data_IF_853267891959
#
_entry.id   IF_853267891959
#
_cell.length_a   1.000
_cell.length_b   1.000
_cell.length_c   1.000
_cell.angle_alpha   90.00
_cell.angle_beta   90.00
_cell.angle_gamma   90.00
#
_symmetry.space_group_name_H-M   'P 1'
#
loop_
_entity.id
_entity.type
_entity.pdbx_description
1 polymer ?
#
# COMPACT_ATOMS: atom_id res chain seq x y z
N UNK A 1 -11.68 -21.29 13.01
CA UNK A 1 -10.38 -21.99 11.72
C UNK A 1 -11.38 -23.41 11.46
N UNK A 2 -10.78 -23.84 10.15
CA UNK A 2 -11.20 -25.16 10.03
C UNK A 2 -10.22 -25.98 9.48
N UNK A 3 -10.08 -27.30 9.19
CA UNK A 3 -9.09 -27.76 8.83
C UNK A 3 -9.57 -28.06 7.11
N UNK A 4 -8.60 -27.80 6.26
CA UNK A 4 -9.11 -27.78 4.38
C UNK A 4 -8.73 -29.67 4.22
N UNK A 5 -9.40 -30.18 3.46
CA UNK A 5 -8.87 -30.78 2.18
C UNK A 5 -7.88 -30.65 1.67
N UNK A 6 -7.00 -31.07 1.34
CA UNK A 6 -6.19 -31.14 0.28
C UNK A 6 -6.50 -30.46 -1.02
N UNK A 7 -6.07 -29.36 -1.03
CA UNK A 7 -6.32 -28.47 -1.98
C UNK A 7 -6.04 -29.28 -3.36
N UNK A 8 -6.74 -29.24 -4.88
CA UNK A 8 -6.14 -29.84 -5.81
C UNK A 8 -6.58 -28.22 -7.08
N UNK A 9 -5.73 -27.67 -7.09
CA UNK A 9 -5.86 -27.11 -7.77
C UNK A 9 -6.51 -27.09 -9.35
N UNK A 10 -6.50 -28.26 -10.09
CA UNK A 10 -6.72 -28.42 -11.06
C UNK A 10 -8.53 -28.41 -10.98
N UNK A 11 -8.80 -28.90 -9.68
CA UNK A 11 -10.41 -29.10 -9.43
C UNK A 11 -10.79 -27.65 -9.17
N UNK A 12 -10.38 -26.74 -9.03
CA UNK A 12 -11.08 -25.61 -9.10
C UNK A 12 -12.42 -25.19 -9.89
N UNK A 13 -13.16 -24.39 -9.57
CA UNK A 13 -14.00 -24.47 -11.03
C UNK A 13 -13.58 -22.54 -11.10
N UNK A 14 -13.35 -23.02 -12.59
CA UNK A 14 -13.08 -21.93 -13.62
C UNK A 14 -13.44 -19.98 -12.78
N UNK A 15 -13.25 -18.81 -12.89
CA UNK A 15 -13.80 -17.78 -12.31
C UNK A 15 -13.63 -16.44 -13.54
N UNK A 16 -12.74 -17.08 -14.71
CA UNK A 16 -13.00 -16.27 -15.64
C UNK A 16 -14.25 -15.81 -16.97
N UNK A 17 -15.04 -16.63 -16.33
CA UNK A 17 -16.91 -15.70 -16.45
C UNK A 17 -17.38 -15.33 -15.92
N UNK A 18 -16.90 -15.16 -14.69
CA UNK A 18 -17.41 -13.59 -13.75
C UNK A 18 -16.78 -12.32 -13.90
N UNK A 19 -15.23 -12.94 -13.93
CA UNK A 19 -14.11 -11.85 -13.84
C UNK A 19 -14.10 -11.07 -15.74
N UNK A 20 -15.00 -10.52 -15.59
CA UNK A 20 -15.72 -9.60 -16.90
C UNK A 20 -14.66 -8.38 -16.80
N UNK A 21 -13.57 -8.01 -18.07
CA UNK A 21 -12.93 -6.99 -18.46
C UNK A 21 -13.65 -5.45 -18.06
N UNK A 22 -15.12 -5.62 -18.09
CA UNK A 22 -15.94 -4.69 -18.50
C UNK A 22 -16.07 -3.96 -17.08
N UNK A 23 -16.66 -5.21 -15.55
CA UNK A 23 -16.34 -4.80 -14.49
C UNK A 23 -15.00 -3.97 -13.72
N UNK A 24 -13.97 -4.96 -14.20
CA UNK A 24 -12.87 -4.48 -13.65
C UNK A 24 -12.44 -2.75 -13.93
N UNK A 25 -12.64 -2.84 -15.71
CA UNK A 25 -12.55 -1.27 -16.13
C UNK A 25 -13.12 -0.34 -15.70
N UNK A 26 -14.56 -0.49 -15.47
CA UNK A 26 -15.35 0.43 -15.05
C UNK A 26 -14.85 0.58 -13.31
N UNK A 27 -14.75 -0.36 -12.63
CA UNK A 27 -14.37 -0.01 -11.44
C UNK A 27 -13.16 0.78 -11.38
N UNK A 28 -12.38 0.54 -11.77
CA UNK A 28 -10.95 1.32 -12.36
C UNK A 28 -11.30 2.50 -12.65
N UNK A 29 -12.28 3.00 -13.76
CA UNK A 29 -12.22 4.23 -14.08
C UNK A 29 -12.52 5.20 -12.91
N UNK A 30 -13.68 4.64 -12.06
CA UNK A 30 -14.17 5.22 -10.83
C UNK A 30 -13.36 5.73 -9.82
N UNK A 31 -12.57 4.55 -9.71
CA UNK A 31 -11.65 4.96 -9.24
C UNK A 31 -10.24 5.84 -9.12
N UNK A 32 -10.24 5.68 -10.79
CA UNK A 32 -9.54 7.07 -11.22
C UNK A 32 -10.18 8.80 -10.91
N UNK A 33 -11.24 8.49 -10.36
CA UNK A 33 -12.27 10.06 -10.95
C UNK A 33 -11.79 10.29 -9.21
N UNK A 34 -11.80 9.50 -7.85
CA UNK A 34 -11.49 9.94 -6.65
C UNK A 34 -10.29 10.94 -6.25
N UNK A 35 -10.42 11.60 -5.75
CA UNK A 35 -9.44 12.78 -5.33
C UNK A 35 -7.90 12.14 -4.32
N UNK A 36 -6.60 12.39 -4.52
CA UNK A 36 -6.14 11.77 -3.70
C UNK A 36 -5.80 12.89 -2.69
N UNK A 37 -5.82 14.47 -3.06
CA UNK A 37 -5.09 15.37 -2.99
C UNK A 37 -4.21 15.49 -2.69
N UNK A 38 -3.48 14.72 -4.09
CA UNK A 38 -2.07 15.21 -3.87
C UNK A 38 -0.92 14.02 -2.89
N UNK A 39 -1.47 12.91 -2.00
CA UNK A 39 -1.10 12.73 -1.19
C UNK A 39 -0.44 11.53 -1.50
N UNK A 40 0.65 11.11 -1.32
CA UNK A 40 1.49 9.59 -1.57
C UNK A 40 1.91 9.04 -0.49
N UNK A 41 1.55 8.08 -0.09
CA UNK A 41 2.53 6.55 0.98
C UNK A 41 3.61 6.45 0.14
N UNK A 42 4.71 6.50 0.86
CA UNK A 42 6.48 6.21 0.35
C UNK A 42 6.82 5.37 1.59
N UNK A 43 6.25 5.11 2.73
CA UNK A 43 6.72 4.28 3.81
C UNK A 43 6.12 3.90 5.12
N UNK A 44 6.19 2.31 5.59
CA UNK A 44 5.98 2.76 6.74
C UNK A 44 6.56 3.51 8.01
N UNK A 45 5.82 3.94 8.88
CA UNK A 45 5.91 4.79 9.98
C UNK A 45 7.13 4.51 11.01
N UNK A 46 7.17 3.47 11.21
CA UNK A 46 8.56 2.76 11.82
C UNK A 46 9.68 2.36 11.13
N UNK A 47 9.32 3.21 10.12
CA UNK A 47 11.07 2.84 8.55
C UNK A 47 11.39 4.22 9.01
N UNK A 48 10.49 5.61 9.31
CA UNK A 48 11.72 6.81 9.61
C UNK A 48 11.70 6.90 10.94
N UNK A 49 12.83 7.23 11.02
CA UNK A 49 13.94 7.27 12.89
C UNK A 49 14.24 8.13 12.66
N UNK A 50 14.10 8.32 14.03
CA UNK A 50 14.90 9.57 14.79
C UNK A 50 16.57 9.56 14.92
N UNK A 51 17.29 8.50 14.50
CA UNK A 51 18.66 8.06 14.41
C UNK A 51 19.37 8.11 13.45
N UNK A 52 18.54 8.33 11.87
CA UNK A 52 18.90 8.53 10.74
C UNK A 52 18.05 8.78 9.94
N UNK A 53 18.43 9.73 8.57
CA UNK A 53 17.85 10.00 7.35
C UNK A 53 16.70 8.88 6.86
N UNK A 54 15.81 9.16 5.89
CA UNK A 54 15.37 8.38 5.25
C UNK A 54 15.05 8.36 3.88
N UNK A 55 15.52 7.58 2.84
CA UNK A 55 15.33 8.21 1.43
C UNK A 55 14.02 7.56 0.95
N UNK A 56 13.43 8.46 0.11
CA UNK A 56 12.30 7.80 -0.97
C UNK A 56 12.29 8.50 -2.27
N UNK A 57 12.15 7.94 -3.56
CA UNK A 57 11.44 8.70 -4.52
C UNK A 57 10.16 8.53 -4.88
N UNK A 58 9.57 9.62 -4.75
CA UNK A 58 7.69 9.54 -5.31
C UNK A 58 7.54 10.42 -6.41
N UNK A 59 7.04 9.76 -7.29
CA UNK A 59 6.60 10.49 -9.15
C UNK A 59 7.84 11.22 -9.09
N UNK A 60 9.13 10.40 -9.02
CA UNK A 60 10.69 11.18 -9.76
C UNK A 60 11.03 12.48 -8.64
N UNK A 61 10.35 12.67 -7.67
CA UNK A 61 10.79 13.58 -6.44
C UNK A 61 12.21 12.60 -5.33
N UNK A 62 13.14 12.95 -5.25
CA UNK A 62 13.73 12.42 -4.26
C UNK A 62 13.28 13.58 -3.21
N UNK A 63 13.24 12.85 -2.08
CA UNK A 63 12.20 12.99 -0.24
C UNK A 63 13.44 12.75 0.22
N UNK A 64 13.72 13.13 1.28
CA UNK A 64 14.46 12.79 2.37
C UNK A 64 13.25 13.27 3.81
N UNK A 65 13.26 12.32 4.75
CA UNK A 65 12.68 12.10 5.80
C UNK A 65 13.35 11.72 7.28
N UNK A 66 12.60 12.40 8.63
CA UNK A 66 13.53 12.21 9.61
C UNK A 66 12.33 12.26 10.55
N UNK A 67 12.54 12.33 11.99
CA UNK A 67 12.00 12.74 13.12
C UNK A 67 12.73 13.47 14.00
N UNK A 68 12.11 14.76 14.33
CA UNK A 68 12.60 15.29 15.77
C UNK A 68 12.57 14.33 16.75
N UNK A 69 13.55 14.94 17.98
CA UNK A 69 13.32 14.47 19.28
C UNK A 69 12.30 14.19 20.09
N UNK A 70 11.00 14.86 19.34
CA UNK A 70 9.30 14.84 19.62
C UNK A 70 8.75 13.82 18.70
N UNK A 71 9.70 12.55 18.27
CA UNK A 71 9.06 12.36 17.45
C UNK A 71 8.36 12.47 16.12
N UNK A 72 8.24 14.09 16.11
CA UNK A 72 7.51 14.76 14.89
C UNK A 72 8.36 14.71 13.30
N UNK A 73 7.49 14.09 12.24
CA UNK A 73 7.45 14.37 11.14
C UNK A 73 8.17 15.05 10.35
N UNK A 74 9.18 15.15 9.46
CA UNK A 74 10.14 15.96 8.65
C UNK A 74 10.05 15.49 7.31
N UNK A 75 9.68 16.27 6.34
CA UNK A 75 9.75 15.37 5.12
C UNK A 75 10.49 16.59 4.50
N UNK A 76 11.20 16.59 2.99
CA UNK A 76 11.23 17.54 2.28
C UNK A 76 12.55 17.13 1.08
N UNK A 77 12.60 17.91 0.00
CA UNK A 77 13.46 17.32 -0.76
C UNK A 77 14.92 16.88 -0.54
N UNK A 78 15.52 15.92 -0.93
CA UNK A 78 16.53 15.14 -0.52
C UNK A 78 17.43 16.22 -0.83
N UNK A 79 17.40 17.21 -1.78
CA UNK A 79 18.74 17.75 -2.50
C UNK A 79 19.38 18.92 -1.19
N UNK A 80 20.30 19.15 -0.42
CA UNK A 80 20.76 20.30 -0.17
C UNK A 80 21.05 21.48 -0.50
N UNK A 81 19.98 22.74 -0.06
CA UNK A 81 20.16 24.10 -0.78
C UNK A 81 21.05 24.52 -0.84
N UNK A 82 22.27 24.28 0.15
CA UNK A 82 24.11 24.62 -0.37
C UNK A 82 24.60 24.56 -1.64
N UNK A 83 24.84 23.34 -1.84
CA UNK A 83 25.28 22.66 -3.28
C UNK A 83 24.98 21.47 -3.71
N UNK A 84 23.83 21.15 -3.15
CA UNK A 84 23.30 19.68 -4.11
C UNK A 84 23.60 18.29 -3.19
N UNK A 85 24.49 18.03 -2.11
CA UNK A 85 24.57 17.23 -1.49
C UNK A 85 23.11 16.59 -1.52
N UNK A 86 23.23 14.92 -1.45
CA UNK A 86 22.20 14.10 -0.99
C UNK A 86 22.32 14.27 0.46
N UNK A 87 20.89 14.50 1.24
CA UNK A 87 21.15 14.73 2.44
C UNK A 87 20.27 13.34 3.13
N UNK A 88 20.69 13.00 2.14
CA UNK A 88 19.45 11.10 2.39
C UNK A 88 20.73 10.18 3.48
N UNK A 89 22.17 10.95 2.93
CA UNK A 89 23.50 10.36 3.40
C UNK A 89 23.92 11.20 4.60
N UNK A 90 23.16 12.16 5.15
CA UNK A 90 23.78 12.50 6.17
C UNK A 90 23.25 11.64 7.45
N UNK A 91 22.83 12.97 8.40
CA UNK A 91 22.88 12.07 9.96
C UNK A 91 22.00 12.94 10.64
N UNK A 92 20.97 12.64 11.53
CA UNK A 92 20.19 12.92 12.51
C UNK A 92 20.76 12.88 13.81
N UNK A 93 20.53 14.54 14.57
CA UNK A 93 21.47 14.59 15.58
C UNK A 93 20.74 16.07 16.80
N UNK A 94 20.07 15.50 17.35
CA UNK A 94 19.34 16.39 18.01
C UNK A 94 18.10 16.94 17.54
N UNK A 95 17.67 16.11 17.14
CA UNK A 95 15.90 16.39 15.81
C UNK A 95 16.39 16.74 14.40
N UNK A 96 17.65 17.60 14.21
CA UNK A 96 17.72 18.25 12.93
C UNK A 96 18.42 17.22 12.41
N UNK A 97 18.48 17.38 10.79
CA UNK A 97 18.92 16.48 9.80
C UNK A 97 20.15 17.66 9.58
N UNK A 98 21.70 17.02 9.58
CA UNK A 98 22.91 17.42 8.49
C UNK A 98 23.81 16.84 7.80
N UNK A 99 23.74 17.93 7.06
CA UNK A 99 23.90 17.29 5.46
C UNK A 99 25.60 16.79 5.63
N UNK A 100 25.92 16.06 4.70
CA UNK A 100 26.90 14.91 4.95
C UNK A 100 28.68 16.29 4.30
N UNK A 101 28.01 16.83 3.57
CA UNK A 101 29.39 17.84 2.99
C UNK A 101 29.96 18.84 3.46
N UNK A 102 28.86 19.78 4.07
CA UNK A 102 29.43 21.20 5.32
C UNK A 102 28.81 21.49 6.25
N UNK A 103 27.63 20.40 7.09
CA UNK A 103 27.50 20.38 7.95
C UNK A 103 26.09 21.42 7.90
N UNK A 104 25.37 21.90 6.93
CA UNK A 104 24.32 22.54 7.08
C UNK A 104 23.58 21.90 7.96
N UNK A 105 22.65 22.75 9.29
CA UNK A 105 21.66 21.60 10.19
C UNK A 105 20.53 21.83 9.68
N UNK A 106 19.47 21.48 9.24
CA UNK A 106 18.05 21.33 8.97
C UNK A 106 17.15 21.39 10.19
N UNK A 107 16.14 22.20 10.39
CA UNK A 107 15.45 21.47 11.42
C UNK A 107 14.11 20.82 11.41
N UNK A 108 14.05 21.49 10.09
CA UNK A 108 12.63 20.82 9.75
C UNK A 108 11.40 22.07 9.04
N UNK A 109 12.16 23.04 9.17
CA UNK A 109 11.33 24.54 9.09
C UNK A 109 12.01 25.01 7.23
N UNK A 110 11.64 26.40 6.92
CA UNK A 110 11.86 26.86 6.04
C UNK A 110 13.41 27.52 6.82
N UNK A 111 14.69 26.64 5.99
CA UNK A 111 15.71 27.45 6.37
C UNK A 111 16.78 26.88 5.52
N UNK A 112 17.63 28.37 4.95
CA UNK A 112 18.81 28.29 3.73
C UNK A 112 18.11 28.14 2.47
N UNK A 113 16.62 28.62 1.79
CA UNK A 113 15.75 28.09 1.17
C UNK A 113 15.26 26.49 0.72
N UNK A 114 16.09 25.84 1.69
CA UNK A 114 15.01 24.42 1.76
C UNK A 114 13.52 24.82 2.36
N UNK A 115 12.96 24.10 1.79
CA UNK A 115 11.66 24.13 1.19
C UNK A 115 10.97 22.80 2.23
N UNK A 116 10.23 22.51 3.44
CA UNK A 116 9.84 21.28 3.99
C UNK A 116 8.54 21.38 2.74
N UNK A 117 8.21 19.77 2.39
CA UNK A 117 7.10 19.14 2.20
C UNK A 117 5.95 18.58 3.16
N UNK A 118 4.58 19.34 2.83
CA UNK A 118 3.74 18.43 4.17
C UNK A 118 3.71 17.11 4.31
N UNK A 119 3.96 16.49 5.20
CA UNK A 119 4.17 15.04 5.65
C UNK A 119 2.76 14.75 6.58
N UNK A 120 2.63 13.53 6.36
CA UNK A 120 1.42 13.02 7.68
C UNK A 120 1.82 11.91 7.93
N UNK A 121 1.67 11.67 9.27
CA UNK A 121 2.49 10.08 9.86
C UNK A 121 0.91 9.87 10.17
N UNK A 122 0.16 8.75 9.86
CA UNK A 122 -1.06 7.83 10.95
C UNK A 122 -0.80 7.11 11.79
N UNK A 123 0.38 6.84 12.33
CA UNK A 123 1.42 5.84 13.16
C UNK A 123 1.35 4.70 12.44
N UNK A 124 1.07 4.24 11.52
CA UNK A 124 1.06 2.68 10.42
C UNK A 124 2.22 3.37 9.15
N UNK A 125 1.48 4.13 8.25
CA UNK A 125 2.16 4.63 7.30
C UNK A 125 2.62 6.33 7.41
N UNK A 126 3.35 6.63 6.68
CA UNK A 126 4.15 8.10 6.43
C UNK A 126 3.59 8.27 5.12
N UNK A 127 3.26 9.66 4.86
CA UNK A 127 2.52 10.32 3.24
C UNK A 127 3.17 11.62 3.35
N UNK A 128 3.28 12.18 1.79
CA UNK A 128 4.60 13.31 1.63
C UNK A 128 2.90 13.62 0.31
N UNK A 129 2.62 14.74 0.51
CA UNK A 129 1.54 15.97 -0.45
C UNK A 129 2.90 16.42 -1.47
N UNK A 130 2.37 16.08 -2.48
CA UNK A 130 3.74 17.07 -3.73
C UNK A 130 2.48 16.68 -4.61
N UNK A 131 2.20 18.18 -4.70
CA UNK A 131 1.39 19.25 -5.43
C UNK A 131 1.32 19.90 -6.59
N UNK A 132 2.67 19.65 -6.95
CA UNK A 132 3.57 19.93 -8.34
C UNK A 132 3.77 18.86 -9.37
N UNK A 133 3.31 17.64 -8.91
CA UNK A 133 2.90 16.43 -9.42
C UNK A 133 1.96 15.97 -9.46
N UNK A 134 1.20 16.04 -8.37
CA UNK A 134 -0.52 14.94 -8.44
C UNK A 134 -1.59 15.85 -9.04
N UNK A 135 -1.24 17.14 -9.49
CA UNK A 135 -2.38 17.30 -10.88
C UNK A 135 -3.59 17.81 -10.33
N UNK A 136 -3.69 17.38 -8.89
CA UNK A 136 -5.24 17.51 -8.54
C UNK A 136 -5.16 18.80 -7.17
N UNK A 137 -6.26 18.89 -6.83
CA UNK A 137 -6.57 20.37 -5.83
C UNK A 137 -5.90 19.56 -4.77
N UNK A 138 -5.02 19.96 -3.68
CA UNK A 138 -4.83 19.79 -2.51
C UNK A 138 -5.34 19.45 -1.41
N UNK A 139 -5.76 18.51 -0.96
CA UNK A 139 -6.39 18.21 0.41
C UNK A 139 -5.40 18.33 1.84
N UNK A 140 -5.95 18.87 3.25
CA UNK A 140 -5.25 19.39 3.82
C UNK A 140 -4.79 18.05 4.46
N UNK A 141 -5.36 17.06 4.59
CA UNK A 141 -4.90 15.87 4.73
C UNK A 141 -5.02 14.56 4.12
N UNK A 142 -4.53 13.20 4.27
CA UNK A 142 -4.85 12.38 3.16
C UNK A 142 -5.77 11.48 3.31
N UNK A 143 -6.74 10.91 2.41
CA UNK A 143 -7.92 10.13 2.29
C UNK A 143 -7.51 8.87 3.33
N UNK A 144 -8.01 9.10 4.18
CA UNK A 144 -7.31 7.63 5.45
C UNK A 144 -8.73 6.40 5.13
N UNK A 145 -9.01 5.23 5.25
CA UNK A 145 -9.70 4.71 5.62
C UNK A 145 -9.99 3.86 7.00
N UNK A 146 -10.81 3.70 7.61
CA UNK A 146 -11.27 3.14 8.93
C UNK A 146 -10.46 1.86 8.84
N UNK A 147 -9.84 2.04 10.12
CA UNK A 147 -8.85 1.11 10.62
C UNK A 147 -9.59 0.67 11.99
N UNK A 148 -8.97 -0.58 12.52
CA UNK A 148 -9.48 -0.93 13.66
C UNK A 148 -8.81 -0.03 14.98
N UNK A 149 -9.63 0.74 15.85
CA UNK A 149 -9.21 1.18 16.98
C UNK A 149 -8.73 0.71 17.99
N UNK A 150 -8.94 -0.50 18.41
CA UNK A 150 -8.40 -1.17 19.53
C UNK A 150 -6.90 -2.02 19.46
N UNK A 151 -6.19 -3.11 20.24
CA UNK A 151 -5.12 -3.34 19.72
C UNK A 151 -5.17 -4.25 19.21
N UNK A 152 -3.90 -3.90 18.08
CA UNK A 152 -3.84 -3.79 16.50
C UNK A 152 -2.38 -4.94 16.40
N UNK A 153 -2.25 -5.63 15.37
CA UNK A 153 -0.66 -5.99 14.61
C UNK A 153 -0.54 -5.74 13.19
N UNK A 154 0.18 -4.50 13.37
CA UNK A 154 0.35 -3.70 12.34
C UNK A 154 1.87 -4.42 10.99
N UNK A 155 1.52 -4.78 10.03
CA UNK A 155 2.91 -4.72 9.42
C UNK A 155 2.95 -4.20 8.10
N UNK A 156 3.78 -3.43 7.68
CA UNK A 156 3.72 -2.94 6.20
C UNK A 156 4.83 -3.19 5.10
N UNK A 157 4.50 -3.57 4.09
CA UNK A 157 5.39 -4.44 2.83
C UNK A 157 5.78 -3.65 2.14
N UNK A 158 7.00 -3.51 1.25
CA UNK A 158 6.72 -2.76 0.64
C UNK A 158 7.87 -3.53 -0.82
N UNK A 159 7.37 -3.50 -1.94
CA UNK A 159 7.92 -4.28 -3.33
C UNK A 159 7.68 -3.31 -4.56
N UNK A 160 8.39 -3.60 -5.39
CA UNK A 160 8.63 -2.76 -6.75
C UNK A 160 7.87 -3.43 -8.43
N UNK A 161 7.69 -2.53 -8.70
CA UNK A 161 7.40 -3.57 -10.21
C UNK A 161 7.48 -2.28 -11.54
N UNK A 162 7.51 -3.01 -12.52
CA UNK A 162 7.74 -2.29 -14.00
C UNK A 162 6.12 -1.90 -14.53
N UNK A 163 5.37 -0.78 -14.22
CA UNK A 163 3.87 -0.98 -14.22
C UNK A 163 3.81 0.71 -13.60
N UNK A 164 2.42 1.04 -14.03
CA UNK A 164 2.26 2.35 -13.61
C UNK A 164 1.10 2.05 -12.19
N UNK A 165 0.81 3.22 -11.64
CA UNK A 165 -0.16 2.78 -10.24
C UNK A 165 -1.49 2.03 -10.99
N UNK A 166 -1.89 2.61 -11.74
CA UNK A 166 -3.33 1.79 -12.02
C UNK A 166 -3.51 0.59 -12.42
N UNK A 167 -2.21 -0.27 -12.86
CA UNK A 167 -2.00 -2.15 -13.26
C UNK A 167 -2.25 -2.26 -11.77
N UNK A 168 -1.67 -1.76 -10.83
CA UNK A 168 -2.09 -2.45 -9.47
C UNK A 168 -3.43 -2.21 -8.62
N UNK A 169 -3.85 -1.15 -9.37
CA UNK A 169 -5.30 -1.20 -8.59
C UNK A 169 -6.43 -2.04 -9.19
N UNK A 170 -5.54 -1.89 -10.31
CA UNK A 170 -6.65 -3.02 -11.76
C UNK A 170 -6.53 -4.45 -10.96
N UNK A 171 -5.31 -4.76 -10.89
CA UNK A 171 -5.21 -6.49 -9.94
C UNK A 171 -6.19 -6.15 -8.98
N UNK A 172 -5.71 -5.73 -7.78
CA UNK A 172 -6.57 -5.40 -6.84
C UNK A 172 -7.96 -5.06 -6.63
N UNK A 173 -8.95 -4.92 -8.20
CA UNK A 173 -10.11 -4.52 -8.56
C UNK A 173 -10.93 -5.91 -9.09
N UNK A 174 -10.03 -7.19 -9.49
CA UNK A 174 -10.14 -8.44 -9.62
C UNK A 174 -9.67 -9.59 -8.53
N UNK A 175 -10.64 -9.74 -8.15
CA UNK A 175 -10.71 -10.61 -6.84
C UNK A 175 -11.01 -12.18 -7.37
N UNK A 176 -11.16 -12.34 -8.43
CA UNK A 176 -11.58 -13.58 -9.53
C UNK A 176 -10.18 -14.31 -9.14
N UNK A 177 -9.16 -13.38 -9.58
CA UNK A 177 -7.89 -14.40 -9.90
C UNK A 177 -7.03 -15.11 -8.36
N UNK A 178 -7.71 -14.37 -7.43
CA UNK A 178 -6.79 -14.54 -6.44
C UNK A 178 -7.06 -16.34 -5.85
N UNK A 179 -8.20 -17.50 -5.57
CA UNK A 179 -7.75 -18.47 -5.55
C UNK A 179 -6.66 -19.22 -6.36
N UNK A 180 -7.03 -18.77 -8.08
CA UNK A 180 -6.17 -18.99 -9.02
C UNK A 180 -4.79 -19.07 -8.97
N UNK A 181 -4.77 -17.79 -8.64
CA UNK A 181 -2.82 -17.44 -8.61
C UNK A 181 -2.64 -17.33 -7.06
N UNK A 182 -2.91 -17.18 -6.39
CA UNK A 182 -2.45 -17.61 -4.95
C UNK A 182 -3.13 -19.16 -4.07
N UNK A 183 -2.76 -20.46 -4.87
CA UNK A 183 -3.66 -21.26 -3.97
C UNK A 183 -3.12 -21.98 -3.28
N UNK A 184 -1.74 -21.06 -2.49
CA UNK A 184 -1.45 -21.64 -1.54
C UNK A 184 -1.73 -20.95 -0.04
N UNK A 185 -2.28 -19.59 -0.37
CA UNK A 185 -3.12 -18.57 0.62
C UNK A 185 -4.54 -18.71 0.62
N UNK A 186 -5.35 -18.96 -0.77
CA UNK A 186 -6.46 -18.92 -0.58
C UNK A 186 -7.20 -20.06 -1.25
N UNK A 187 -8.17 -20.07 -1.06
CA UNK A 187 -9.39 -21.18 -1.14
C UNK A 187 -10.55 -20.94 -0.83
N UNK A 188 -11.66 -21.45 -1.89
CA UNK A 188 -12.92 -21.55 -1.63
C UNK A 188 -13.45 -20.22 -1.99
N UNK A 189 -13.06 -19.32 -2.87
CA UNK A 189 -13.26 -17.73 -2.88
C UNK A 189 -14.33 -17.69 -3.66
N UNK A 190 -15.06 -17.16 -3.53
CA UNK A 190 -16.80 -16.42 -4.38
C UNK A 190 -16.86 -15.33 -4.05
N UNK A 191 -17.15 -14.96 -5.25
CA UNK A 191 -17.43 -13.20 -5.42
C UNK A 191 -19.21 -13.07 -5.12
N UNK A 192 -19.26 -12.47 -3.95
CA UNK A 192 -20.88 -12.85 -3.70
C UNK A 192 -21.62 -11.24 -4.32
N UNK A 193 -20.85 -10.38 -4.61
CA UNK A 193 -21.10 -9.31 -4.94
C UNK A 193 -20.20 -8.24 -5.67
N UNK A 194 -20.48 -7.95 -7.25
CA UNK A 194 -19.23 -6.89 -7.21
C UNK A 194 -19.96 -5.92 -8.13
N UNK A 195 -19.68 -4.32 -8.01
CA UNK A 195 -20.24 -3.60 -8.59
C UNK A 195 -20.42 -3.44 -9.53
N UNK A 196 -21.60 -2.89 -10.21
CA UNK A 196 -22.06 -2.86 -11.62
C UNK A 196 -21.50 -1.97 -12.51
N UNK A 197 -21.30 -2.17 -13.67
CA UNK A 197 -20.68 -1.17 -14.27
C UNK A 197 -21.07 0.52 -14.16
N UNK A 198 -22.24 1.13 -14.09
CA UNK A 198 -22.62 2.04 -13.58
C UNK A 198 -23.31 2.50 -11.81
N UNK A 199 -21.77 1.57 -11.57
CA UNK A 199 -22.16 1.87 -9.90
C UNK A 199 -21.96 2.65 -9.48
N UNK A 200 -22.71 3.73 -8.37
CA UNK A 200 -21.99 4.59 -7.36
C UNK A 200 -21.24 4.57 -6.10
N UNK A 201 -20.88 5.89 -5.72
CA UNK A 201 -19.63 5.24 -4.90
C UNK A 201 -20.62 5.02 -4.02
N UNK A 202 -21.35 4.73 -3.18
CA UNK A 202 -21.82 4.21 -2.03
C UNK A 202 -22.34 2.30 -2.55
N UNK A 203 -22.12 2.16 -3.90
CA UNK A 203 -21.90 0.71 -4.20
C UNK A 203 -20.82 0.07 -5.12
N UNK A 204 -19.97 0.83 -4.69
CA UNK A 204 -18.67 0.45 -5.26
C UNK A 204 -17.96 -0.42 -4.20
N UNK A 205 -18.27 -1.24 -4.46
CA UNK A 205 -17.73 -2.46 -3.16
C UNK A 205 -18.02 -3.83 -3.74
N UNK A 206 -16.61 -4.51 -3.67
CA UNK A 206 -16.68 -5.74 -3.80
C UNK A 206 -16.77 -6.57 -2.77
N UNK A 207 -17.60 -7.78 -2.34
CA UNK A 207 -17.90 -8.28 -1.22
C UNK A 207 -17.55 -9.85 -2.03
N UNK A 208 -16.53 -10.74 -1.52
CA UNK A 208 -15.71 -11.65 -1.13
C UNK A 208 -15.74 -12.25 0.02
N UNK A 209 -16.56 -14.06 -0.21
CA UNK A 209 -16.15 -15.12 0.95
C UNK A 209 -15.01 -15.61 0.46
N UNK A 210 -13.75 -15.93 0.99
CA UNK A 210 -12.46 -16.46 0.64
C UNK A 210 -12.30 -17.10 2.13
N UNK A 211 -11.48 -18.02 2.27
CA UNK A 211 -10.72 -18.90 3.27
C UNK A 211 -9.57 -18.82 2.85
N UNK A 212 -8.58 -17.64 3.63
CA UNK A 212 -7.43 -17.66 3.99
C UNK A 212 -7.20 -19.05 4.72
N UNK A 213 -5.35 -19.20 4.45
CA UNK A 213 -4.81 -20.62 4.76
C UNK A 213 -3.69 -20.86 4.44
N UNK A 214 -3.19 -21.51 6.13
CA UNK A 214 -1.95 -21.94 5.76
C UNK A 214 -1.40 -23.22 5.94
N UNK A 215 -0.80 -23.82 5.05
CA UNK A 215 -0.83 -25.03 4.98
C UNK A 215 -2.54 -25.83 4.55
N UNK A 216 -2.87 -27.03 6.07
CA UNK A 216 -4.45 -27.16 5.83
C UNK A 216 -5.35 -26.54 6.79
N UNK A 217 -4.73 -25.95 7.53
CA UNK A 217 -5.35 -24.79 8.65
C UNK A 217 -6.07 -23.63 7.22
N UNK A 218 -7.51 -23.53 7.72
CA UNK A 218 -8.32 -22.63 6.80
C UNK A 218 -8.96 -21.48 7.96
N UNK A 219 -9.19 -19.88 7.60
CA UNK A 219 -9.97 -19.17 8.25
C UNK A 219 -11.11 -18.39 7.33
N UNK A 220 -12.12 -19.08 7.62
CA UNK A 220 -13.29 -18.61 6.15
C UNK A 220 -13.49 -17.31 6.82
N UNK A 221 -13.58 -16.07 6.32
CA UNK A 221 -13.79 -14.87 6.05
C UNK A 221 -14.99 -14.50 5.20
N UNK A 222 -15.74 -13.06 5.04
CA UNK A 222 -16.08 -12.31 4.53
C UNK A 222 -15.54 -11.14 4.42
N UNK A 223 -14.93 -10.69 3.06
CA UNK A 223 -14.57 -9.57 2.86
C UNK A 223 -14.54 -8.48 1.77
N UNK A 224 -14.40 -7.52 1.87
CA UNK A 224 -15.30 -6.04 1.07
C UNK A 224 -13.83 -5.18 0.82
N UNK A 225 -13.75 -5.15 -0.45
CA UNK A 225 -12.88 -4.20 -1.15
C UNK A 225 -13.73 -3.10 -1.55
N UNK A 226 -12.89 -1.99 -1.43
CA UNK A 226 -13.11 -0.22 -1.45
C UNK A 226 -12.19 0.23 -1.93
N UNK A 227 -12.45 1.40 -2.71
CA UNK A 227 -11.66 2.22 -3.27
C UNK A 227 -11.61 3.75 -2.76
N UNK A 228 -11.18 4.23 -1.62
CA UNK A 228 -11.23 5.59 -1.06
C UNK A 228 -10.24 6.71 -2.29
N UNK A 229 -9.13 6.53 -2.61
CA UNK A 229 -8.77 7.24 -3.76
C UNK A 229 -8.03 6.43 -5.07
N UNK A 230 -7.68 7.32 -5.29
CA UNK A 230 -7.09 6.89 -7.10
C UNK A 230 -6.40 5.95 -6.86
N UNK A 231 -4.98 5.75 -5.63
CA UNK A 231 -3.98 4.84 -5.71
C UNK A 231 -3.97 3.95 -4.52
N UNK A 232 -5.46 3.51 -3.88
CA UNK A 232 -5.48 2.71 -2.50
C UNK A 232 -6.69 2.33 -2.93
N UNK A 233 -6.66 0.58 -2.96
CA UNK A 233 -7.58 -0.37 -2.64
C UNK A 233 -7.85 -0.87 -1.17
N UNK A 234 -8.33 -0.92 -0.14
CA UNK A 234 -8.82 -1.26 1.19
C UNK A 234 -9.91 -2.75 0.96
N UNK A 235 -9.06 -3.41 1.72
CA UNK A 235 -9.36 -4.82 2.46
C UNK A 235 -10.36 -4.77 3.61
N UNK A 236 -11.55 -4.73 3.34
CA UNK A 236 -12.15 -5.03 5.33
C UNK A 236 -12.24 -6.39 5.62
N UNK A 237 -11.97 -7.13 6.46
CA UNK A 237 -12.86 -8.39 7.13
C UNK A 237 -13.95 -7.79 7.69
N UNK A 238 -15.18 -7.99 7.25
CA UNK A 238 -16.46 -7.95 7.88
C UNK A 238 -17.11 -9.11 8.45
N UNK A 239 -16.77 -9.92 8.24
CA UNK A 239 -17.47 -11.52 8.70
C UNK A 239 -16.48 -12.31 9.02
N UNK A 240 -16.24 -13.02 9.85
CA UNK A 240 -15.17 -14.55 10.23
C UNK A 240 -14.61 -13.80 11.35
N UNK A 241 -13.15 -14.48 11.23
CA UNK A 241 -12.27 -14.64 12.33
C UNK A 241 -11.61 -13.48 12.05
N UNK A 242 -11.02 -12.61 12.61
CA UNK A 242 -10.42 -11.58 12.32
C UNK A 242 -11.36 -10.00 12.11
N UNK A 243 -12.67 -10.39 12.31
CA UNK A 243 -13.52 -9.19 11.60
C UNK A 243 -12.81 -7.49 12.17
N UNK A 244 -13.10 -6.56 11.42
CA UNK A 244 -12.20 -5.35 11.74
C UNK A 244 -10.75 -5.20 11.52
N UNK A 245 -10.43 -5.92 10.93
CA UNK A 245 -9.01 -6.28 9.91
C UNK A 245 -8.92 -5.72 9.26
N UNK A 246 -7.93 -4.73 8.66
CA UNK A 246 -7.87 -4.37 7.26
C UNK A 246 -6.11 -4.82 6.40
N UNK A 247 -6.36 -4.57 5.55
CA UNK A 247 -5.09 -4.81 3.83
C UNK A 247 -5.49 -3.00 3.27
N UNK A 248 -4.67 -2.47 3.36
CA UNK A 248 -4.29 -1.40 2.86
C UNK A 248 -3.23 -1.48 1.97
N UNK A 249 -3.95 -1.40 0.61
CA UNK A 249 -2.90 -1.40 -0.74
C UNK A 249 -2.46 0.11 -1.39
N UNK A 250 -1.55 0.40 -1.05
CA UNK A 250 -1.27 1.81 -2.00
C UNK A 250 -0.32 1.33 -2.93
N UNK A 251 -0.65 2.20 -4.50
CA UNK A 251 0.53 2.60 -5.48
C UNK A 251 0.85 3.29 -5.41
N UNK A 252 2.41 3.83 -5.32
CA UNK A 252 3.27 4.84 -5.21
C UNK A 252 3.68 5.00 -6.75
N UNK A 253 3.58 5.60 -7.42
CA UNK A 253 4.55 5.86 -8.39
C UNK A 253 6.25 6.64 -7.92
N UNK A 254 6.84 5.80 -8.67
CA UNK A 254 8.65 5.90 -7.94
C UNK A 254 8.85 7.23 -8.94
N UNK A 255 8.86 6.45 -10.57
CA UNK A 255 9.32 7.42 -11.37
C UNK A 255 9.75 6.51 -12.77
N UNK A 256 10.42 7.04 -13.43
CA UNK A 256 11.14 6.17 -14.84
C UNK A 256 12.22 5.47 -14.06
N UNK A 257 12.30 4.29 -14.56
CA UNK A 257 13.86 3.47 -14.65
C UNK A 257 14.31 3.92 -15.52
N UNK A 258 15.61 3.15 -15.32
CA UNK A 258 16.87 3.11 -16.46
C UNK A 258 17.06 2.96 -18.11
N UNK A 259 16.04 2.50 -18.27
CA UNK A 259 15.23 2.22 -19.01
C UNK A 259 14.05 3.18 -19.74
N UNK A 260 13.65 3.78 -18.80
CA UNK A 260 12.48 4.82 -19.24
C UNK A 260 11.48 4.34 -18.89
N UNK A 261 10.87 3.46 -18.51
CA UNK A 261 9.50 2.53 -17.76
C UNK A 261 9.13 2.86 -16.87
N UNK A 262 8.04 3.01 -16.41
CA UNK A 262 7.37 3.40 -15.38
C UNK A 262 7.46 2.44 -13.91
N UNK A 263 7.84 3.03 -12.35
CA UNK A 263 7.46 2.04 -11.70
C UNK A 263 6.94 2.25 -10.69
N UNK A 264 6.45 1.52 -10.21
CA UNK A 264 5.56 1.48 -9.12
C UNK A 264 6.01 0.84 -8.08
N UNK A 265 5.94 1.25 -6.51
CA UNK A 265 6.00 0.72 -5.51
C UNK A 265 4.63 0.54 -4.92
N UNK A 266 4.91 -0.78 -4.81
CA UNK A 266 3.22 -1.50 -3.73
C UNK A 266 3.69 -1.23 -2.19
N UNK A 267 2.83 -0.53 -1.81
CA UNK A 267 2.53 -0.17 0.15
C UNK A 267 1.82 -1.02 0.48
N UNK A 268 1.97 -2.42 1.40
CA UNK A 268 0.73 -2.84 1.97
C UNK A 268 0.51 -2.98 3.36
N UNK A 269 0.09 -2.32 3.50
CA UNK A 269 -0.41 -2.12 5.69
C UNK A 269 -1.45 -3.60 5.54
N UNK A 270 -0.96 -4.26 6.31
CA UNK A 270 -2.12 -5.47 6.72
C UNK A 270 -2.26 -5.09 8.20
N UNK A 271 -3.07 -4.84 8.65
CA UNK A 271 -3.63 -4.08 10.24
C UNK A 271 -4.54 -5.13 10.69
N UNK A 272 -4.24 -6.08 11.12
CA UNK A 272 -4.62 -7.75 12.53
C UNK A 272 -5.60 -7.31 13.26
N UNK A 273 -6.59 -7.46 13.79
CA UNK A 273 -7.11 -7.29 15.10
C UNK A 273 -7.76 -8.76 15.57
N UNK A 274 -8.44 -9.26 16.83
CA UNK A 274 -9.22 -9.94 16.88
C UNK A 274 -9.56 -9.84 18.12
N UNK A 275 -10.72 -10.18 18.29
CA UNK A 275 -11.74 -10.24 19.64
C UNK A 275 -10.91 -11.10 20.59
N UNK A 276 -10.10 -12.29 19.64
CA UNK A 276 -10.06 -13.65 20.80
C UNK A 276 -8.94 -13.47 21.97
N UNK A 277 -9.64 -13.91 23.43
CA UNK A 277 -8.42 -13.81 24.06
C UNK A 277 -6.84 -14.39 24.18
N UNK A 278 -6.96 -14.69 22.97
CA UNK A 278 -5.34 -15.23 22.39
C UNK A 278 -4.74 -14.16 22.22
N UNK A 279 -5.24 -12.73 21.45
CA UNK A 279 -4.93 -12.00 20.09
C UNK A 279 -3.76 -11.09 21.20
N UNK A 280 -4.28 -10.80 22.38
CA UNK A 280 -3.41 -10.03 23.19
C UNK A 280 -2.03 -10.86 23.12
N UNK A 281 -1.85 -12.60 23.19
CA UNK A 281 -0.31 -12.61 23.58
C UNK A 281 0.15 -12.63 21.76
N UNK A 282 -0.55 -12.67 20.67
CA UNK A 282 -0.31 -12.55 19.59
C UNK A 282 0.83 -11.19 19.51
N UNK A 283 0.07 -9.90 20.31
CA UNK A 283 0.92 -8.93 20.26
C UNK A 283 2.26 -8.68 21.11
N UNK A 284 2.47 -9.43 22.09
CA UNK A 284 3.16 -9.94 22.82
C UNK A 284 4.69 -10.65 21.58
N UNK A 285 4.18 -11.42 21.00
CA UNK A 285 4.54 -12.18 20.21
C UNK A 285 5.10 -11.26 18.62
N UNK A 286 4.73 -9.90 18.34
CA UNK A 286 4.44 -9.15 17.12
C UNK A 286 5.83 -8.99 16.62
N UNK A 287 7.01 -8.96 17.79
CA UNK A 287 8.40 -9.07 16.54
C UNK A 287 9.05 -10.15 16.16
N UNK A 288 8.38 -11.16 16.50
CA UNK A 288 8.35 -12.40 15.30
C UNK A 288 7.12 -12.49 14.47
N UNK A 289 6.11 -12.18 14.45
CA UNK A 289 5.08 -12.33 13.72
C UNK A 289 5.16 -11.01 12.43
N UNK A 290 5.58 -9.77 12.72
CA UNK A 290 5.68 -9.01 11.88
C UNK A 290 6.50 -9.47 10.52
N UNK A 291 7.69 -10.18 11.01
CA UNK A 291 8.63 -10.22 9.79
C UNK A 291 7.80 -11.43 9.28
N UNK A 292 7.19 -12.27 9.62
CA UNK A 292 6.60 -13.15 8.68
C UNK A 292 5.45 -12.67 8.33
N UNK A 293 4.28 -12.12 8.47
CA UNK A 293 3.65 -10.85 8.23
C UNK A 293 3.68 -10.39 6.85
N UNK A 294 5.34 -9.54 6.80
CA UNK A 294 5.65 -8.90 5.99
C UNK A 294 6.13 -9.90 4.89
N UNK A 295 6.68 -10.87 5.04
CA UNK A 295 7.43 -11.96 4.03
C UNK A 295 6.06 -12.70 3.08
N UNK A 296 4.95 -12.95 4.00
CA UNK A 296 3.42 -13.33 3.23
C UNK A 296 3.19 -12.28 2.40
N UNK A 297 2.65 -10.94 3.00
CA UNK A 297 2.62 -10.26 1.94
C UNK A 297 3.52 -9.84 0.40
N UNK A 298 4.62 -9.83 0.82
CA UNK A 298 5.66 -9.79 -0.32
C UNK A 298 5.86 -10.98 -1.15
N UNK A 299 5.11 -12.71 -0.71
CA UNK A 299 5.11 -13.49 -1.37
C UNK A 299 4.16 -13.03 -2.35
N UNK A 300 2.75 -12.27 -2.20
CA UNK A 300 1.47 -12.47 -2.95
C UNK A 300 2.07 -11.74 -3.87
N UNK A 301 2.28 -10.46 -3.83
CA UNK A 301 2.63 -9.22 -4.36
C UNK A 301 4.01 -9.52 -5.54
N UNK A 302 4.77 -10.50 -5.28
CA UNK A 302 5.83 -10.40 -6.48
C UNK A 302 4.95 -11.75 -7.55
N UNK A 303 3.80 -12.33 -6.96
CA UNK A 303 3.01 -12.71 -8.08
C UNK A 303 2.18 -11.64 -8.47
N UNK A 304 1.59 -11.14 -7.85
CA UNK A 304 0.72 -9.95 -8.31
C UNK A 304 1.45 -8.84 -9.46
N UNK A 305 2.47 -8.52 -9.04
CA UNK A 305 3.31 -8.12 -10.20
C UNK A 305 3.58 -8.59 -11.12
N UNK A 306 3.68 -9.50 -11.49
CA UNK A 306 3.54 -10.49 -12.73
C UNK A 306 2.16 -10.14 -13.39
N UNK A 307 0.89 -10.35 -12.94
CA UNK A 307 0.08 -9.83 -13.51
C UNK A 307 -0.02 -8.39 -14.09
N UNK A 308 0.85 -7.33 -12.93
CA UNK A 308 0.34 -5.93 -13.08
C UNK A 308 1.26 -5.80 -14.22
N UNK A 309 2.46 -5.71 -14.52
CA UNK A 309 3.27 -5.64 -15.35
C UNK A 309 2.93 -6.35 -16.78
N UNK A 310 2.29 -7.50 -16.56
CA UNK A 310 1.77 -7.95 -17.82
C UNK A 310 0.67 -7.09 -18.59
N UNK A 311 -0.41 -6.62 -17.81
CA UNK A 311 -1.05 -5.47 -18.12
C UNK A 311 -0.26 -4.30 -18.72
N UNK A 312 0.67 -3.79 -18.03
CA UNK A 312 1.20 -2.82 -18.30
C UNK A 312 1.99 -3.13 -19.72
N UNK A 313 2.79 -3.91 -19.88
CA UNK A 313 2.98 -4.22 -21.49
C UNK A 313 2.05 -4.26 -22.22
N UNK A 314 0.79 -4.87 -22.05
CA UNK A 314 -0.13 -5.08 -23.24
C UNK A 314 -0.58 -3.75 -23.64
N UNK A 315 -1.07 -2.95 -22.92
CA UNK A 315 -1.59 -1.73 -22.68
C UNK A 315 -0.58 -0.90 -23.60
N UNK A 316 1.03 -0.76 -22.92
CA UNK A 316 1.71 0.08 -23.36
C UNK A 316 2.36 -0.36 -24.95
N UNK A 317 2.04 -1.55 -25.39
CA UNK A 317 1.81 -1.74 -27.14
C UNK A 317 0.93 -1.71 -27.75
N UNK A 318 -0.55 -1.26 -27.72
CA UNK A 318 -1.59 -0.14 -28.12
C UNK A 318 -1.51 0.61 -28.43
N UNK A 319 -0.27 1.45 -27.56
CA UNK A 319 -0.58 3.13 -27.63
C UNK A 319 1.05 3.19 -28.58
N UNK A 320 1.54 2.17 -29.59
CA UNK A 320 2.60 2.39 -30.52
C UNK A 320 2.21 1.85 -31.58
#
# INVERSE_FOLDING_TARGET
>A
MKVLPKIDWAGQTPTYQQAEPTLIDAALQRAHARPSGNWFVFAASSDVRADRPFAATVAGIEIVAWRDEQAGLHVGPATCPHLGADLSTGTVQCGGLICPWHGLRLSGGREFGWKPLPGHDDGVLVWVRLDKVGGEDPLDSPVLSARPAGPRLAAVTRVEGVCEPRDIIANRLDPWHGAWFHPYSFAQLNVLSAPPVDADEDSDVFTVAVTFHLGRIGMPVITQFSVPELRTVVMHIVEGEGVGSVVETHATPIGPGPDGRPRTAVIEAVIAQSDRTGFQLSLLGAPLLRPLMKLGAARLWRDDLAYAERRYALRAKESH
#
